data_IF_141911269832
#
_entry.id   IF_141911269832
#
_cell.length_a   1.000
_cell.length_b   1.000
_cell.length_c   1.000
_cell.angle_alpha   90.00
_cell.angle_beta   90.00
_cell.angle_gamma   90.00
#
_symmetry.space_group_name_H-M   'P 1'
#
loop_
_entity.id
_entity.type
_entity.pdbx_description
1 polymer ?
#
# COMPACT_ATOMS: atom_id res chain seq x y z
N UNK A 1 -13.23 18.03 8.04
CA UNK A 1 -13.15 18.02 9.39
C UNK A 1 -11.76 17.03 10.03
N UNK A 2 -11.58 15.96 10.37
CA UNK A 2 -10.34 15.35 10.57
C UNK A 2 -9.71 15.20 10.13
N UNK A 3 -8.76 15.68 8.86
CA UNK A 3 -7.87 15.83 8.28
C UNK A 3 -6.85 17.10 8.90
N UNK A 4 -7.78 18.00 9.35
CA UNK A 4 -7.50 19.01 10.11
C UNK A 4 -6.51 19.02 11.50
N UNK A 5 -7.23 18.05 11.78
CA UNK A 5 -6.68 17.60 13.24
C UNK A 5 -5.87 16.67 12.88
N UNK A 6 -5.47 16.19 11.97
CA UNK A 6 -4.74 14.89 12.22
C UNK A 6 -3.28 15.63 11.69
N UNK A 7 -3.25 17.28 10.44
CA UNK A 7 -2.43 17.50 10.38
C UNK A 7 -1.95 18.85 11.33
N UNK A 8 -2.65 19.31 12.57
CA UNK A 8 -2.52 19.40 13.30
C UNK A 8 -1.66 19.01 14.38
N UNK A 9 -2.30 17.88 15.01
CA UNK A 9 -1.37 16.86 15.46
C UNK A 9 -0.05 16.50 15.24
N UNK A 10 0.02 16.32 13.53
CA UNK A 10 1.35 16.11 12.89
C UNK A 10 2.39 17.13 13.21
N UNK A 11 1.65 18.72 13.22
CA UNK A 11 2.80 19.64 13.27
C UNK A 11 3.01 19.64 14.58
N UNK A 12 2.72 19.15 15.64
CA UNK A 12 3.01 18.92 17.14
C UNK A 12 3.79 17.98 17.52
N UNK A 13 4.34 16.70 16.61
CA UNK A 13 5.03 16.11 16.76
C UNK A 13 4.63 14.82 17.40
N UNK A 14 2.88 14.72 17.45
CA UNK A 14 1.78 13.77 17.96
C UNK A 14 1.59 13.00 17.19
N UNK A 15 2.73 12.08 16.56
CA UNK A 15 2.58 11.01 15.39
C UNK A 15 1.41 10.06 15.63
N UNK A 16 1.55 9.52 17.23
CA UNK A 16 0.22 8.29 17.04
C UNK A 16 -0.94 8.98 17.30
N UNK A 17 -1.16 10.64 17.48
CA UNK A 17 -2.54 10.91 17.72
C UNK A 17 -3.19 10.85 16.11
N UNK A 18 -2.32 11.78 15.39
CA UNK A 18 -2.48 12.03 13.70
C UNK A 18 -3.02 10.35 13.24
N UNK A 19 -2.17 9.50 13.47
CA UNK A 19 -2.25 7.97 13.01
C UNK A 19 -4.07 7.86 13.59
N UNK A 20 -4.51 7.62 14.91
CA UNK A 20 -5.63 7.41 15.18
C UNK A 20 -6.77 8.22 14.48
N UNK A 21 -6.43 9.42 14.28
CA UNK A 21 -7.08 10.54 13.59
C UNK A 21 -7.14 9.82 12.07
N UNK A 22 -6.53 9.67 11.46
CA UNK A 22 -6.45 8.83 10.35
C UNK A 22 -7.09 7.43 10.36
N UNK A 23 -6.93 6.95 11.03
CA UNK A 23 -7.73 5.22 11.26
C UNK A 23 -9.03 5.50 11.67
N UNK A 24 -9.40 6.63 12.24
CA UNK A 24 -10.74 6.46 12.67
C UNK A 24 -11.97 7.12 11.47
N UNK A 25 -10.94 7.70 10.66
CA UNK A 25 -11.62 8.67 9.93
C UNK A 25 -11.64 7.70 8.09
N UNK A 26 -11.13 6.61 8.58
CA UNK A 26 -10.97 5.50 7.43
C UNK A 26 -12.83 5.12 7.58
N UNK A 27 -13.02 5.19 8.63
CA UNK A 27 -14.33 4.53 8.99
C UNK A 27 -15.75 4.87 8.15
N UNK A 28 -15.63 6.01 7.87
CA UNK A 28 -16.58 7.13 6.71
C UNK A 28 -15.63 7.42 4.92
N UNK A 29 -14.56 6.77 5.40
CA UNK A 29 -13.70 7.51 3.80
C UNK A 29 -14.12 6.52 2.65
N UNK A 30 -14.84 7.05 1.76
CA UNK A 30 -14.86 5.91 0.41
C UNK A 30 -13.34 5.77 -0.35
N UNK A 31 -12.89 4.72 -0.92
CA UNK A 31 -11.77 4.42 -1.71
C UNK A 31 -12.01 5.05 -2.78
N UNK A 32 -13.03 5.04 -3.10
CA UNK A 32 -13.33 5.77 -4.70
C UNK A 32 -13.20 7.44 -4.90
N UNK A 33 -13.72 7.83 -3.78
CA UNK A 33 -14.68 8.91 -4.15
C UNK A 33 -13.61 10.32 -2.73
N UNK A 34 -12.75 9.71 -2.08
CA UNK A 34 -12.37 10.84 -1.13
C UNK A 34 -10.58 10.07 -1.58
N UNK A 35 -10.48 10.32 -2.90
CA UNK A 35 -9.07 10.27 -2.90
C UNK A 35 -7.54 11.11 -2.67
N UNK A 36 -7.87 12.36 -2.03
CA UNK A 36 -7.27 12.82 -0.98
C UNK A 36 -7.14 12.40 0.41
N UNK A 37 -8.12 11.79 0.87
CA UNK A 37 -7.98 11.72 1.91
C UNK A 37 -6.75 10.58 2.40
N UNK A 38 -7.11 9.43 1.12
CA UNK A 38 -5.70 8.23 0.83
C UNK A 38 -4.63 8.91 0.64
N UNK A 39 -4.93 9.97 -0.37
CA UNK A 39 -3.34 10.77 -0.53
C UNK A 39 -2.49 11.06 0.92
N UNK A 40 -3.41 12.30 1.66
CA UNK A 40 -2.73 12.15 2.44
C UNK A 40 -2.27 11.71 3.61
N UNK A 41 -3.41 10.28 3.94
CA UNK A 41 -2.89 9.39 4.78
C UNK A 41 -1.26 8.30 4.20
N UNK A 42 -1.26 7.87 2.95
CA UNK A 42 -0.13 7.85 2.13
C UNK A 42 1.05 8.48 2.71
N UNK A 43 0.85 9.74 2.18
CA UNK A 43 1.83 10.54 2.50
C UNK A 43 2.39 10.61 3.46
N UNK A 44 1.60 10.43 4.75
CA UNK A 44 1.60 10.65 6.41
C UNK A 44 2.50 9.15 6.78
N UNK A 45 2.30 8.09 6.22
CA UNK A 45 3.05 6.93 6.59
C UNK A 45 3.82 6.64 5.63
N UNK A 46 4.29 6.94 4.58
CA UNK A 46 5.42 7.17 3.70
C UNK A 46 6.70 8.08 5.02
N UNK A 47 6.31 9.17 5.20
CA UNK A 47 6.86 10.21 6.46
C UNK A 47 7.75 9.46 7.89
N UNK A 48 6.16 9.01 8.29
CA UNK A 48 6.37 8.95 9.48
C UNK A 48 6.27 7.32 9.90
N UNK A 49 5.60 6.11 8.99
CA UNK A 49 4.86 5.36 8.99
C UNK A 49 6.47 3.85 8.86
N UNK A 50 6.16 3.12 9.17
CA UNK A 50 6.77 1.94 9.24
C UNK A 50 6.07 0.90 7.87
N UNK A 51 6.86 -0.55 7.75
CA UNK A 51 6.53 -1.05 7.18
C UNK A 51 4.69 -1.98 7.26
N UNK A 52 5.02 -2.10 8.72
CA UNK A 52 3.34 -2.45 9.12
C UNK A 52 2.38 -1.58 8.79
N UNK A 53 2.44 0.10 9.34
CA UNK A 53 1.57 0.62 9.91
C UNK A 53 0.71 1.06 8.50
N UNK A 54 1.95 1.16 7.53
CA UNK A 54 1.34 0.87 5.40
C UNK A 54 0.85 0.00 5.62
N UNK A 55 0.65 -0.95 5.88
CA UNK A 55 0.50 -2.14 5.36
C UNK A 55 -1.83 -2.41 5.87
N UNK A 56 -1.21 -1.68 7.44
CA UNK A 56 -2.59 -1.69 8.25
C UNK A 56 -3.41 -0.69 7.29
N UNK A 57 -2.53 0.66 7.14
CA UNK A 57 -3.66 1.55 6.10
C UNK A 57 -4.29 1.45 4.94
N UNK A 58 -3.00 0.37 4.22
CA UNK A 58 -3.69 -0.38 2.62
C UNK A 58 -4.99 -1.38 2.87
N UNK A 59 -4.95 -1.71 4.43
CA UNK A 59 -6.13 -2.69 4.54
C UNK A 59 -7.28 -2.16 5.04
N UNK A 60 -7.12 -0.54 5.18
CA UNK A 60 -8.33 0.55 5.43
C UNK A 60 -9.01 0.41 4.32
N UNK A 61 -8.14 1.02 3.70
CA UNK A 61 -8.58 0.77 1.86
C UNK A 61 -9.00 -0.04 1.26
N UNK A 62 -10.31 -0.39 1.44
CA UNK A 62 -11.28 -1.52 0.91
C UNK A 62 -11.16 -1.42 -0.41
N UNK A 63 -10.31 -1.07 -1.47
CA UNK A 63 -10.26 -1.42 -2.98
C UNK A 63 -9.04 -2.48 -2.80
N UNK A 64 -9.46 -3.71 -3.49
CA UNK A 64 -8.30 -4.59 -3.93
C UNK A 64 -7.59 -3.58 -5.23
N UNK A 65 -7.93 -2.49 -5.68
CA UNK A 65 -7.04 -1.65 -5.98
C UNK A 65 -5.88 -1.20 -5.94
N UNK A 66 -5.16 -2.16 -4.77
CA UNK A 66 -3.31 -2.00 -4.77
C UNK A 66 -2.63 -1.86 -5.57
N UNK A 67 -3.20 -1.44 -6.76
CA UNK A 67 -1.95 -1.33 -7.95
C UNK A 67 -2.16 0.53 -8.21
N UNK A 68 -3.19 1.16 -8.21
CA UNK A 68 -3.59 2.64 -8.96
C UNK A 68 -2.73 3.19 -8.22
N UNK A 69 -2.90 3.48 -6.92
CA UNK A 69 -1.86 4.30 -5.24
C UNK A 69 -0.90 4.63 -5.74
N UNK A 70 -0.56 3.09 -5.67
CA UNK A 70 1.24 3.29 -5.47
C UNK A 70 2.25 3.50 -6.90
N UNK A 71 1.61 3.17 -8.05
CA UNK A 71 1.87 3.96 -9.15
C UNK A 71 1.77 5.15 -9.28
N UNK A 72 0.94 5.76 -8.97
CA UNK A 72 0.84 6.96 -9.41
C UNK A 72 1.60 8.12 -8.55
N UNK A 73 1.94 7.69 -7.24
CA UNK A 73 2.81 8.10 -6.32
C UNK A 73 4.42 8.21 -6.72
N UNK A 74 4.88 7.73 -7.24
CA UNK A 74 6.38 8.04 -7.74
C UNK A 74 7.11 7.23 -6.20
N UNK A 75 6.71 6.31 -6.04
CA UNK A 75 7.43 5.65 -4.17
C UNK A 75 8.21 4.04 -5.06
N UNK A 76 9.15 4.65 -5.99
CA UNK A 76 10.50 3.25 -6.53
C UNK A 76 11.95 3.41 -5.69
N UNK A 77 11.99 4.24 -4.27
CA UNK A 77 13.26 4.39 -3.88
C UNK A 77 13.55 3.95 -2.74
N UNK A 78 12.49 3.92 -1.54
CA UNK A 78 12.25 3.64 -0.23
C UNK A 78 12.08 2.42 0.52
N UNK A 79 10.86 1.84 -0.35
CA UNK A 79 10.23 0.54 -0.18
C UNK A 79 10.78 -0.64 -0.92
N UNK A 80 11.97 -1.00 -0.64
CA UNK A 80 11.69 -2.44 -1.47
C UNK A 80 11.50 -3.56 -0.25
N UNK A 81 10.38 -3.46 0.24
CA UNK A 81 9.63 -4.99 0.55
C UNK A 81 8.06 -4.37 0.48
N UNK A 82 7.37 -5.11 -0.77
CA UNK A 82 6.31 -5.77 -0.66
C UNK A 82 6.40 -6.48 -2.15
N UNK A 83 7.23 -7.79 -1.59
CA UNK A 83 7.09 -9.17 -3.11
C UNK A 83 5.32 -9.07 -3.33
N UNK A 84 4.66 -8.20 -4.37
CA UNK A 84 3.05 -9.18 -4.45
C UNK A 84 3.55 -10.16 -4.85
N UNK A 85 2.79 -10.83 -4.30
CA UNK A 85 1.83 -12.56 -3.98
C UNK A 85 0.80 -11.72 -4.94
N UNK A 86 0.44 -11.54 -5.68
CA UNK A 86 -0.36 -11.53 -6.93
C UNK A 86 -0.29 -13.32 -7.37
N UNK A 87 -0.79 -14.05 -7.23
CA UNK A 87 -1.46 -15.17 -7.66
C UNK A 87 -1.80 -16.42 -7.21
N UNK A 88 -3.53 -16.70 -7.10
CA UNK A 88 -3.78 -17.78 -6.00
C UNK A 88 -4.56 -18.83 -7.19
N UNK A 89 -4.68 -18.74 -7.95
CA UNK A 89 -5.46 -19.90 -8.74
C UNK A 89 -5.57 -20.39 -10.08
N UNK A 90 -4.47 -19.25 -10.97
CA UNK A 90 -4.43 -19.84 -12.42
C UNK A 90 -2.82 -20.18 -12.96
N UNK A 91 -1.26 -19.95 -11.53
CA UNK A 91 -0.22 -19.74 -12.56
C UNK A 91 0.46 -20.76 -12.18
N UNK A 92 0.14 -22.06 -11.50
CA UNK A 92 0.81 -23.11 -11.37
C UNK A 92 1.20 -23.74 -12.60
N UNK A 93 0.46 -23.56 -13.52
CA UNK A 93 0.87 -24.91 -14.43
C UNK A 93 1.72 -23.57 -15.80
N UNK A 94 1.63 -22.89 -15.51
CA UNK A 94 2.83 -21.93 -16.64
C UNK A 94 4.35 -21.90 -15.97
N UNK A 95 4.31 -22.34 -14.80
CA UNK A 95 5.69 -22.43 -13.97
C UNK A 95 6.39 -23.64 -14.62
N UNK A 96 5.79 -24.84 -14.49
CA UNK A 96 5.96 -26.23 -14.84
C UNK A 96 6.42 -25.97 -16.26
N UNK A 97 6.32 -25.26 -17.10
CA UNK A 97 6.16 -25.17 -18.76
C UNK A 97 7.17 -24.02 -18.91
N UNK A 98 8.05 -23.46 -17.98
CA UNK A 98 9.27 -22.64 -18.30
C UNK A 98 10.17 -23.60 -17.85
N UNK A 99 9.92 -23.75 -16.93
CA UNK A 99 11.02 -24.61 -16.36
C UNK A 99 11.47 -25.79 -16.95
N UNK A 100 10.58 -26.50 -17.87
CA UNK A 100 11.13 -27.57 -18.67
C UNK A 100 11.39 -26.83 -19.65
N UNK A 101 11.40 -25.83 -20.45
CA UNK A 101 11.99 -24.66 -21.36
C UNK A 101 13.56 -24.56 -20.79
N UNK A 102 13.53 -24.17 -20.07
CA UNK A 102 14.83 -23.53 -19.52
C UNK A 102 15.80 -25.17 -19.14
N UNK A 103 15.28 -25.97 -18.42
CA UNK A 103 15.88 -27.46 -18.38
C UNK A 103 16.59 -27.87 -19.97
N UNK A 104 15.46 -28.10 -20.98
CA UNK A 104 16.46 -28.47 -22.09
C UNK A 104 17.34 -27.53 -22.61
N UNK A 105 17.65 -26.21 -22.76
CA UNK A 105 18.43 -24.92 -23.22
C UNK A 105 19.94 -25.64 -22.39
N UNK A 106 20.18 -25.79 -21.34
CA UNK A 106 21.12 -26.41 -20.44
C UNK A 106 21.79 -28.01 -20.50
N UNK A 107 20.81 -28.87 -21.73
CA UNK A 107 21.71 -29.68 -21.55
C UNK A 107 22.28 -30.39 -22.69
N UNK A 108 22.30 -28.85 -24.27
CA UNK A 108 22.76 -29.30 -25.33
C UNK A 108 24.53 -28.74 -25.27
#
# INVERSE_FOLDING_TARGET
MCMNYADLENNLGEIDKARAIYTFASQFADAQYDTDFWSKWLEFEVRHGNPRTFQEMLQNNRTDDKIDIAQKADIPSKLKVVETNKDKHRHRDTELDTLEKIKRQRLG
#
